data_IF_571515258240
#
_entry.id   IF_571515258240
#
_cell.length_a   1.000
_cell.length_b   1.000
_cell.length_c   1.000
_cell.angle_alpha   90.00
_cell.angle_beta   90.00
_cell.angle_gamma   90.00
#
_symmetry.space_group_name_H-M   'P 1'
#
loop_
_entity.id
_entity.type
_entity.pdbx_description
1 polymer ?
#
# COMPACT_ATOMS: atom_id res chain seq x y z
N UNK A 1 9.89 7.38 22.48
CA UNK A 1 11.77 6.95 22.73
C UNK A 1 12.17 8.11 21.61
N UNK A 2 13.33 8.87 22.34
CA UNK A 2 14.42 9.66 22.09
C UNK A 2 15.44 9.09 21.34
N UNK A 3 16.36 9.07 20.22
CA UNK A 3 17.29 8.46 19.46
C UNK A 3 18.17 9.13 18.66
N UNK A 4 19.55 8.82 18.94
CA UNK A 4 20.46 10.02 18.25
C UNK A 4 21.12 9.03 16.99
N UNK A 5 21.04 9.84 15.61
CA UNK A 5 20.97 8.63 14.28
C UNK A 5 22.19 10.12 13.84
N UNK A 6 23.12 9.41 12.97
CA UNK A 6 24.16 9.73 12.36
C UNK A 6 23.18 10.36 10.86
N UNK A 7 23.46 11.05 10.20
CA UNK A 7 23.11 11.31 9.12
C UNK A 7 23.80 12.45 8.66
N UNK A 8 24.16 12.49 7.03
CA UNK A 8 24.33 13.62 6.19
C UNK A 8 23.23 14.66 6.20
N UNK A 9 23.99 16.07 6.54
CA UNK A 9 23.68 17.21 6.80
C UNK A 9 22.51 17.63 5.55
N UNK A 10 23.47 17.27 4.58
CA UNK A 10 23.09 17.70 3.08
C UNK A 10 21.67 16.92 2.73
N UNK A 11 21.50 16.34 3.03
CA UNK A 11 20.13 14.98 3.30
C UNK A 11 19.07 15.79 3.97
N UNK A 12 19.68 16.16 5.51
CA UNK A 12 18.68 17.08 6.27
C UNK A 12 17.97 17.91 5.76
N UNK A 13 18.58 18.93 5.16
CA UNK A 13 18.96 20.17 4.77
C UNK A 13 17.71 20.05 3.36
N UNK A 14 18.15 19.14 2.21
CA UNK A 14 17.03 18.58 1.36
C UNK A 14 15.69 18.32 1.94
N UNK A 15 15.89 17.49 3.35
CA UNK A 15 14.11 17.21 3.94
C UNK A 15 13.33 18.45 4.26
N UNK A 16 13.97 19.49 4.93
CA UNK A 16 13.70 20.70 5.28
C UNK A 16 13.03 21.52 4.06
N UNK A 17 13.58 21.88 3.00
CA UNK A 17 13.68 22.06 1.55
C UNK A 17 12.12 21.41 1.67
N UNK A 18 11.56 20.43 1.70
CA UNK A 18 10.68 19.82 1.13
C UNK A 18 9.21 19.98 2.08
N UNK A 19 9.71 19.95 3.30
CA UNK A 19 9.38 20.17 4.48
C UNK A 19 9.09 21.61 5.56
N UNK A 20 8.69 22.84 4.65
CA UNK A 20 9.13 23.80 5.87
C UNK A 20 8.21 23.96 6.51
N UNK A 21 8.62 24.64 8.05
CA UNK A 21 7.99 25.21 9.00
C UNK A 21 7.46 24.28 9.98
N UNK A 22 8.08 22.85 9.40
CA UNK A 22 8.16 22.00 10.64
C UNK A 22 9.72 21.83 11.22
N UNK A 23 9.63 20.71 12.76
CA UNK A 23 10.59 20.87 13.22
C UNK A 23 11.19 19.64 12.55
N UNK A 24 12.93 19.60 13.04
CA UNK A 24 13.96 18.50 11.81
C UNK A 24 13.27 17.33 12.11
N UNK A 25 13.18 16.92 13.84
CA UNK A 25 12.49 15.76 13.92
C UNK A 25 10.96 15.25 13.76
N UNK A 26 10.07 15.95 13.27
CA UNK A 26 8.66 16.09 13.13
C UNK A 26 8.89 15.38 11.33
N UNK A 27 9.64 16.30 10.28
CA UNK A 27 9.72 16.01 9.49
C UNK A 27 10.65 14.60 9.25
N UNK A 28 11.51 14.26 9.84
CA UNK A 28 12.28 12.62 9.70
C UNK A 28 11.04 11.82 10.14
N UNK A 29 10.05 12.23 11.27
CA UNK A 29 9.23 11.19 11.42
C UNK A 29 8.40 10.91 10.44
N UNK A 30 8.19 12.01 9.92
CA UNK A 30 7.09 11.81 8.52
C UNK A 30 7.78 10.47 7.23
N UNK A 31 9.25 11.39 7.15
CA UNK A 31 10.00 10.58 6.52
C UNK A 31 9.89 9.43 6.48
N UNK A 32 10.72 8.65 7.72
CA UNK A 32 10.13 7.38 7.96
C UNK A 32 8.87 7.30 7.73
N UNK A 33 7.89 7.02 8.26
CA UNK A 33 6.44 6.68 7.82
C UNK A 33 5.82 6.50 6.20
N UNK A 34 6.59 7.76 5.54
CA UNK A 34 6.25 7.65 4.20
C UNK A 34 6.98 6.69 3.42
N UNK A 35 8.48 6.51 4.00
CA UNK A 35 9.52 5.26 3.37
C UNK A 35 8.79 4.06 3.85
N UNK A 36 8.01 3.83 5.29
CA UNK A 36 7.71 2.18 5.40
C UNK A 36 5.92 2.12 4.74
N UNK A 37 5.54 3.33 4.34
CA UNK A 37 4.28 3.09 3.49
C UNK A 37 4.44 3.02 2.09
N UNK A 38 5.52 3.24 1.03
CA UNK A 38 6.20 3.04 -0.06
C UNK A 38 6.68 1.87 -0.23
N UNK A 39 7.76 0.99 0.82
CA UNK A 39 7.83 0.02 1.10
C UNK A 39 6.66 -1.38 0.53
N UNK A 40 5.91 -1.18 1.37
CA UNK A 40 4.53 -2.20 1.77
C UNK A 40 3.44 -1.60 -0.14
N UNK A 41 3.33 -0.74 -0.60
CA UNK A 41 2.82 -0.82 -1.94
C UNK A 41 4.08 -0.82 -2.91
N UNK A 42 5.20 -0.64 -2.58
CA UNK A 42 5.94 -1.64 -3.86
C UNK A 42 5.90 -3.28 -3.57
N UNK A 43 6.19 -3.50 -2.26
CA UNK A 43 5.46 -5.26 -2.29
C UNK A 43 4.53 -5.71 -2.89
N UNK A 44 3.71 -4.99 -2.30
CA UNK A 44 2.19 -4.79 -2.73
C UNK A 44 2.00 -5.09 -4.80
N UNK A 45 2.70 -3.81 -4.98
CA UNK A 45 2.80 -4.11 -6.80
C UNK A 45 3.96 -4.85 -6.77
N UNK A 46 4.38 -5.51 -6.51
CA UNK A 46 5.36 -7.13 -6.68
C UNK A 46 4.44 -8.34 -6.63
N UNK A 47 3.36 -8.24 -6.04
CA UNK A 47 3.12 -9.18 -6.02
C UNK A 47 1.48 -8.86 -7.43
N UNK A 48 0.99 -7.74 -7.72
CA UNK A 48 0.91 -7.50 -8.98
C UNK A 48 1.36 -8.32 -10.11
N UNK A 49 0.64 -9.96 -10.35
CA UNK A 49 1.37 -10.66 -11.70
C UNK A 49 1.53 -11.75 -10.91
N UNK A 50 1.60 -12.19 -9.79
CA UNK A 50 2.12 -13.74 -9.06
C UNK A 50 0.58 -14.46 -8.74
N UNK A 51 -0.45 -14.20 -9.80
CA UNK A 51 -1.77 -14.80 -9.95
C UNK A 51 -2.55 -14.96 -8.71
N UNK A 52 -2.12 -13.80 -7.27
CA UNK A 52 -2.95 -14.11 -5.81
C UNK A 52 -4.33 -13.78 -6.08
N UNK A 53 -4.88 -13.34 -6.96
CA UNK A 53 -5.96 -12.99 -7.35
C UNK A 53 -7.07 -13.74 -8.79
N UNK A 54 -7.20 -14.99 -8.27
CA UNK A 54 -7.47 -15.46 -9.13
C UNK A 54 -9.34 -15.15 -9.70
N UNK A 55 -8.80 -14.20 -10.91
CA UNK A 55 -10.12 -13.24 -11.22
C UNK A 55 -10.33 -14.01 -12.55
N UNK A 56 -10.76 -15.33 -12.01
CA UNK A 56 -11.50 -16.14 -13.18
C UNK A 56 -13.28 -15.69 -12.76
N UNK A 57 -13.35 -14.05 -13.65
CA UNK A 57 -15.02 -13.79 -13.16
C UNK A 57 -15.77 -14.43 -13.82
N UNK A 58 -15.64 -14.99 -15.06
CA UNK A 58 -16.60 -16.20 -15.66
C UNK A 58 -16.73 -17.29 -14.81
N UNK A 59 -15.99 -18.02 -14.23
CA UNK A 59 -16.49 -18.78 -13.19
C UNK A 59 -16.96 -18.57 -12.06
N UNK A 60 -16.76 -17.47 -11.49
CA UNK A 60 -17.76 -16.44 -10.45
C UNK A 60 -18.97 -16.53 -11.25
N UNK A 61 -19.45 -16.05 -12.26
CA UNK A 61 -20.67 -15.20 -12.77
C UNK A 61 -21.44 -16.95 -13.12
N UNK A 62 -20.63 -17.66 -14.06
CA UNK A 62 -21.34 -19.13 -13.95
C UNK A 62 -22.11 -19.67 -12.81
N UNK A 63 -21.49 -19.84 -11.57
CA UNK A 63 -21.26 -20.09 -10.43
C UNK A 63 -22.64 -19.61 -9.82
N UNK A 64 -22.87 -18.03 -10.26
CA UNK A 64 -23.95 -17.13 -9.72
C UNK A 64 -25.10 -17.38 -10.30
N UNK A 65 -24.83 -17.59 -11.83
CA UNK A 65 -26.26 -17.90 -12.81
C UNK A 65 -26.70 -19.54 -12.32
N UNK A 66 -26.12 -20.17 -11.97
CA UNK A 66 -26.31 -21.70 -11.72
C UNK A 66 -26.82 -21.48 -10.35
N UNK A 67 -26.94 -20.61 -9.41
CA UNK A 67 -27.75 -20.61 -8.13
C UNK A 67 -29.12 -19.97 -8.81
N UNK A 68 -29.14 -19.14 -9.35
CA UNK A 68 -30.49 -18.34 -9.63
C UNK A 68 -30.96 -19.53 -10.40
N UNK A 69 -30.56 -20.34 -11.21
CA UNK A 69 -31.04 -21.07 -12.33
C UNK A 69 -31.69 -22.53 -11.19
N UNK A 70 -31.54 -22.47 -10.33
CA UNK A 70 -31.36 -23.50 -9.20
C UNK A 70 -32.98 -22.70 -7.93
N UNK A 71 -32.83 -21.73 -7.93
CA UNK A 71 -33.68 -21.02 -7.12
C UNK A 71 -35.07 -20.82 -8.10
N UNK A 72 -35.32 -20.25 -9.08
CA UNK A 72 -35.97 -20.19 -10.13
C UNK A 72 -36.99 -21.09 -10.70
N UNK A 73 -36.21 -22.48 -9.96
CA UNK A 73 -36.69 -23.77 -10.61
C UNK A 73 -37.34 -24.59 -9.09
N UNK A 74 -37.34 -23.90 -8.45
CA UNK A 74 -37.97 -24.23 -6.80
C UNK A 74 -39.42 -23.23 -6.63
N UNK A 75 -39.91 -22.32 -7.04
CA UNK A 75 -41.20 -21.59 -7.40
C UNK A 75 -42.00 -22.37 -8.60
#
# INVERSE_FOLDING_TARGET
MRTTIAIDEDLVDQLMQVEPGISRSAAMRRAVEAHVRQKRLEGFMALAGSGLVDLDWRAAERTELRKLKRHGRAR
#
